data_IF_297104417955
#
_entry.id   IF_297104417955
#
_cell.length_a   1.000
_cell.length_b   1.000
_cell.length_c   1.000
_cell.angle_alpha   90.00
_cell.angle_beta   90.00
_cell.angle_gamma   90.00
#
_symmetry.space_group_name_H-M   'P 1'
#
loop_
_entity.id
_entity.type
_entity.pdbx_description
1 polymer ?
#
# COMPACT_ATOMS: atom_id res chain seq x y z
N UNK A 1 -28.59 4.83 38.05
CA UNK A 1 -29.64 4.42 36.90
C UNK A 1 -30.35 5.69 36.85
N UNK A 2 -29.82 6.08 35.32
CA UNK A 2 -30.76 4.99 34.34
C UNK A 2 -30.23 5.39 32.69
N UNK A 3 -29.95 4.10 32.51
CA UNK A 3 -29.33 3.25 30.83
C UNK A 3 -28.67 4.66 30.02
N UNK A 4 -27.38 4.93 29.55
CA UNK A 4 -26.78 5.70 28.54
C UNK A 4 -27.97 4.99 27.33
N UNK A 5 -28.53 5.46 26.96
CA UNK A 5 -29.14 5.11 25.70
C UNK A 5 -28.02 5.34 24.33
N UNK A 6 -27.89 4.51 23.34
CA UNK A 6 -27.26 4.32 22.35
C UNK A 6 -27.50 5.09 21.11
N UNK A 7 -26.04 6.06 20.39
CA UNK A 7 -26.73 6.99 19.55
C UNK A 7 -26.40 6.59 18.25
N UNK A 8 -28.03 6.21 17.80
CA UNK A 8 -27.73 6.25 16.28
C UNK A 8 -27.19 7.09 15.29
N UNK A 9 -26.49 7.10 13.90
CA UNK A 9 -26.56 7.79 13.26
C UNK A 9 -27.99 7.77 12.19
N UNK A 10 -28.27 8.81 11.72
CA UNK A 10 -29.44 8.80 10.35
C UNK A 10 -29.00 9.22 9.57
N UNK A 11 -29.71 8.14 8.38
CA UNK A 11 -29.69 7.95 7.18
C UNK A 11 -31.15 8.49 6.58
N UNK A 12 -30.89 9.59 5.46
CA UNK A 12 -31.63 10.09 4.66
C UNK A 12 -31.63 9.51 3.28
N UNK A 13 -32.92 8.99 3.39
CA UNK A 13 -33.18 8.17 1.47
C UNK A 13 -33.37 9.24 0.72
N UNK A 14 -32.57 9.14 -0.76
CA UNK A 14 -32.32 9.80 -1.50
C UNK A 14 -33.90 10.60 -1.99
N UNK A 15 -34.94 9.98 -1.95
CA UNK A 15 -35.87 10.16 -2.33
C UNK A 15 -36.31 11.52 -1.06
N UNK A 16 -35.88 11.67 0.11
CA UNK A 16 -36.15 12.40 0.88
C UNK A 16 -35.46 13.94 1.36
N UNK A 17 -34.50 13.90 0.05
CA UNK A 17 -33.97 15.32 -0.40
C UNK A 17 -34.66 15.95 -1.45
N UNK A 18 -35.41 17.23 -0.93
CA UNK A 18 -35.54 18.02 -1.96
C UNK A 18 -34.44 19.44 -2.08
N UNK A 19 -33.50 19.37 -2.66
CA UNK A 19 -32.00 20.62 -3.12
C UNK A 19 -32.19 20.70 -4.30
N UNK A 20 -31.29 21.74 -4.60
CA UNK A 20 -30.79 21.97 -5.99
C UNK A 20 -29.57 21.59 -6.47
N UNK A 21 -28.84 20.86 -5.65
CA UNK A 21 -28.32 19.17 -5.49
C UNK A 21 -28.89 18.02 -5.25
N UNK A 22 -29.83 17.50 -6.31
CA UNK A 22 -30.35 15.95 -6.44
C UNK A 22 -30.10 14.91 -6.66
N UNK A 23 -28.06 15.28 -5.93
CA UNK A 23 -27.48 13.91 -6.38
C UNK A 23 -26.59 14.05 -4.93
N UNK A 24 -26.91 14.76 -4.25
CA UNK A 24 -26.26 14.58 -2.95
C UNK A 24 -26.32 13.38 -2.12
N UNK A 25 -25.84 12.31 -1.88
CA UNK A 25 -25.44 11.09 -1.54
C UNK A 25 -25.25 10.89 0.34
N UNK A 26 -24.92 12.63 0.84
CA UNK A 26 -24.33 12.02 2.33
C UNK A 26 -23.80 13.55 2.55
N UNK A 27 -24.21 14.24 3.54
CA UNK A 27 -23.90 15.10 4.32
C UNK A 27 -22.94 15.33 5.77
N UNK A 28 -21.92 15.85 5.88
CA UNK A 28 -21.49 16.16 6.83
C UNK A 28 -20.95 16.81 7.55
N UNK A 29 -22.00 18.02 7.81
CA UNK A 29 -22.33 18.86 8.84
C UNK A 29 -23.66 20.07 7.87
N UNK A 30 -24.12 20.01 9.54
CA UNK A 30 -24.81 20.92 9.51
C UNK A 30 -24.65 22.49 9.99
N UNK A 31 -24.56 23.47 9.58
CA UNK A 31 -23.66 24.66 10.41
C UNK A 31 -24.96 25.73 10.79
N UNK A 32 -25.98 25.89 10.21
CA UNK A 32 -27.31 26.95 10.35
C UNK A 32 -28.34 26.02 10.27
N UNK A 33 -29.47 26.64 10.90
CA UNK A 33 -30.88 26.29 10.20
C UNK A 33 -31.71 27.35 10.34
N UNK A 34 -32.25 27.82 9.25
CA UNK A 34 -33.33 29.24 8.98
C UNK A 34 -34.69 28.02 8.46
N UNK A 35 -35.83 28.45 9.21
CA UNK A 35 -37.26 27.50 9.17
C UNK A 35 -36.46 25.85 8.69
N UNK A 36 -37.35 25.88 7.62
CA UNK A 36 -37.03 24.15 7.34
C UNK A 36 -35.80 24.23 5.96
N UNK A 37 -34.86 24.91 6.14
CA UNK A 37 -33.44 25.13 5.75
C UNK A 37 -32.48 24.78 6.51
N UNK A 38 -32.02 23.50 6.17
CA UNK A 38 -30.07 23.40 6.75
C UNK A 38 -29.09 24.07 5.94
N UNK A 39 -28.30 24.79 6.75
CA UNK A 39 -27.31 25.14 5.55
C UNK A 39 -26.05 23.64 5.85
N UNK A 40 -25.39 23.47 4.57
CA UNK A 40 -24.27 22.35 5.11
C UNK A 40 -23.33 23.18 4.27
N UNK A 41 -22.09 22.32 5.13
CA UNK A 41 -21.00 23.30 4.92
C UNK A 41 -20.06 21.95 4.06
N UNK A 42 -19.94 20.72 4.01
CA UNK A 42 -19.56 20.12 2.90
C UNK A 42 -20.45 18.73 2.88
N UNK A 43 -21.03 18.38 1.24
CA UNK A 43 -21.21 17.06 0.84
C UNK A 43 -20.81 16.82 0.10
N UNK A 44 -21.28 15.03 -0.15
CA UNK A 44 -20.62 14.35 -1.66
C UNK A 44 -21.81 13.94 -2.63
N UNK A 45 -21.19 13.93 -3.47
CA UNK A 45 -22.36 13.49 -4.45
C UNK A 45 -22.13 12.06 -4.66
N UNK A 46 -21.36 11.63 -4.70
CA UNK A 46 -20.52 10.21 -4.57
C UNK A 46 -18.96 9.83 -3.77
N UNK A 47 -18.79 8.69 -3.56
CA UNK A 47 -17.17 8.45 -2.92
C UNK A 47 -16.20 9.05 -3.61
N UNK A 48 -16.07 10.25 -4.65
CA UNK A 48 -14.77 10.73 -5.16
C UNK A 48 -15.28 12.22 -5.31
N UNK A 49 -16.39 12.82 -5.32
CA UNK A 49 -16.64 14.21 -5.33
C UNK A 49 -16.99 15.04 -4.48
N UNK A 50 -16.27 15.83 -3.30
CA UNK A 50 -16.60 16.59 -2.65
C UNK A 50 -16.80 18.18 -2.96
N UNK A 51 -18.05 18.32 -2.60
CA UNK A 51 -18.48 19.94 -2.37
C UNK A 51 -18.68 20.60 -0.76
N UNK A 52 -18.13 21.78 -0.78
CA UNK A 52 -18.06 22.71 0.13
C UNK A 52 -18.73 23.66 0.62
N UNK A 53 -20.17 23.99 0.21
CA UNK A 53 -20.95 24.32 0.52
C UNK A 53 -22.81 24.57 -0.17
N UNK A 54 -23.45 24.56 0.53
CA UNK A 54 -24.63 24.41 -0.33
C UNK A 54 -26.18 24.60 0.93
N UNK A 55 -27.26 24.59 0.72
CA UNK A 55 -28.40 24.46 1.49
C UNK A 55 -29.76 23.14 1.12
N UNK A 56 -29.90 22.54 1.78
CA UNK A 56 -30.42 22.20 1.91
C UNK A 56 -32.22 21.76 2.79
N UNK A 57 -33.43 21.24 2.01
CA UNK A 57 -34.77 21.25 3.20
C UNK A 57 -34.86 19.78 3.80
N UNK A 58 -35.27 19.55 4.69
CA UNK A 58 -35.48 18.02 5.36
C UNK A 58 -36.78 17.77 5.69
N UNK A 59 -37.55 16.97 4.58
CA UNK A 59 -38.93 16.62 4.98
C UNK A 59 -39.26 16.01 5.93
N UNK A 60 -40.47 16.32 6.70
CA UNK A 60 -41.28 15.73 7.75
C UNK A 60 -41.34 14.09 7.80
N UNK A 61 -40.52 13.86 8.88
CA UNK A 61 -40.05 12.17 8.62
C UNK A 61 -39.14 12.16 10.29
N UNK A 62 -39.06 13.03 11.24
CA UNK A 62 -38.28 12.82 12.23
C UNK A 62 -38.83 12.92 13.22
N UNK A 63 -39.26 12.25 14.14
CA UNK A 63 -39.61 12.35 15.49
C UNK A 63 -38.59 13.11 16.32
N UNK A 64 -39.78 13.73 17.37
CA UNK A 64 -38.86 14.77 18.01
C UNK A 64 -37.92 15.07 18.78
N UNK A 65 -36.80 13.94 18.80
CA UNK A 65 -35.99 13.50 19.82
C UNK A 65 -34.38 13.58 19.06
N UNK A 66 -34.78 14.71 18.24
CA UNK A 66 -33.00 14.74 17.16
C UNK A 66 -31.97 15.71 17.81
N UNK A 67 -30.78 15.55 18.83
CA UNK A 67 -30.50 16.51 19.41
C UNK A 67 -28.99 16.33 18.29
N UNK A 68 -28.90 17.91 18.11
CA UNK A 68 -27.62 18.72 16.84
C UNK A 68 -26.64 18.66 18.32
N UNK A 69 -25.54 17.69 17.46
CA UNK A 69 -24.16 18.20 18.51
C UNK A 69 -23.01 19.12 17.70
N UNK A 70 -22.31 19.98 18.53
CA UNK A 70 -21.34 20.68 17.64
C UNK A 70 -20.24 19.89 17.90
N UNK A 71 -19.59 18.92 16.92
CA UNK A 71 -18.33 18.17 17.07
C UNK A 71 -17.39 18.68 16.41
N UNK A 72 -15.77 19.09 17.19
CA UNK A 72 -14.85 19.67 16.83
C UNK A 72 -14.06 19.24 15.87
N UNK A 73 -13.22 19.16 15.00
CA UNK A 73 -12.50 18.14 13.82
C UNK A 73 -11.33 17.38 14.60
N UNK A 74 -10.97 17.65 15.89
CA UNK A 74 -10.43 16.82 16.34
C UNK A 74 -10.70 15.41 16.91
N UNK A 75 -12.22 15.73 17.26
CA UNK A 75 -13.01 14.12 17.80
C UNK A 75 -13.58 13.33 16.78
N UNK A 76 -13.72 13.30 15.71
CA UNK A 76 -14.55 12.76 14.47
C UNK A 76 -13.59 12.36 13.60
N UNK A 77 -11.83 11.93 14.37
CA UNK A 77 -10.92 10.82 13.97
C UNK A 77 -11.93 8.94 13.94
N UNK A 78 -12.75 9.10 14.73
CA UNK A 78 -13.52 7.60 15.44
C UNK A 78 -14.51 7.36 14.78
N UNK A 79 -14.79 6.71 14.04
CA UNK A 79 -15.97 5.36 13.77
C UNK A 79 -15.69 4.88 12.37
N UNK A 80 -16.24 3.67 12.24
CA UNK A 80 -15.81 2.79 11.49
C UNK A 80 -17.27 1.65 11.19
N UNK A 81 -16.73 0.59 10.10
CA UNK A 81 -18.10 0.18 9.84
C UNK A 81 -18.41 -0.96 11.03
N UNK A 82 -19.93 -1.39 11.36
CA UNK A 82 -20.14 -2.33 11.90
C UNK A 82 -20.76 -3.64 11.34
N UNK A 83 -20.35 -4.38 12.01
CA UNK A 83 -21.67 -5.58 11.65
C UNK A 83 -22.96 -5.95 12.16
N UNK A 84 -24.17 -6.48 11.40
CA UNK A 84 -25.38 -6.74 12.14
C UNK A 84 -25.30 -6.79 13.50
N UNK A 85 -24.34 -7.29 14.65
CA UNK A 85 -24.00 -7.12 15.84
C UNK A 85 -24.13 -5.85 16.70
N UNK A 86 -23.53 -5.09 16.08
CA UNK A 86 -23.12 -3.74 16.45
C UNK A 86 -21.65 -3.85 17.05
N UNK A 87 -20.79 -4.50 16.53
CA UNK A 87 -18.99 -4.62 17.17
C UNK A 87 -18.28 -3.99 16.21
N UNK A 88 -17.21 -3.36 16.19
CA UNK A 88 -16.48 -2.56 15.31
C UNK A 88 -15.73 -3.51 14.48
N UNK A 89 -15.87 -3.11 13.58
CA UNK A 89 -15.33 -3.66 12.13
C UNK A 89 -14.14 -2.59 11.53
N UNK A 90 -12.91 -2.92 11.22
CA UNK A 90 -12.31 -1.72 11.64
C UNK A 90 -12.59 -0.76 9.91
N UNK A 91 -12.20 0.64 10.13
CA UNK A 91 -12.64 1.75 9.70
C UNK A 91 -11.62 1.35 8.08
N UNK A 92 -11.98 1.93 6.90
CA UNK A 92 -11.99 1.98 5.70
C UNK A 92 -11.51 3.41 5.40
N UNK A 93 -10.16 4.26 5.90
CA UNK A 93 -10.26 5.71 4.99
C UNK A 93 -9.13 5.78 5.78
N UNK A 94 -8.15 5.87 5.04
CA UNK A 94 -6.20 5.89 5.07
C UNK A 94 -6.20 6.25 6.91
N UNK A 95 -6.45 4.97 6.79
CA UNK A 95 -6.09 5.08 8.85
C UNK A 95 -5.24 4.22 8.38
N UNK A 96 -4.34 4.11 9.57
CA UNK A 96 -2.66 3.36 9.56
C UNK A 96 -3.38 2.30 10.50
N UNK A 97 -3.42 1.13 10.10
CA UNK A 97 -4.07 0.04 10.96
C UNK A 97 -3.16 -0.16 12.37
N UNK A 98 -3.55 0.02 13.22
CA UNK A 98 -2.88 -0.42 14.25
C UNK A 98 -3.99 -1.13 15.39
N UNK A 99 -2.95 -2.30 16.51
CA UNK A 99 -4.39 -3.21 17.12
C UNK A 99 -4.79 -4.05 16.56
N UNK A 100 -5.72 -4.91 17.35
CA UNK A 100 -6.10 -6.53 16.96
C UNK A 100 -6.96 -5.92 15.38
N UNK A 101 -7.03 -6.73 14.61
CA UNK A 101 -8.01 -6.94 13.43
C UNK A 101 -8.21 -7.97 13.00
N UNK A 102 -10.02 -8.35 12.68
CA UNK A 102 -10.79 -9.84 12.29
C UNK A 102 -11.18 -8.71 10.81
N UNK A 103 -10.87 -9.59 9.98
CA UNK A 103 -12.19 -9.59 8.74
C UNK A 103 -12.67 -10.66 8.53
N UNK A 104 -14.09 -11.07 7.64
CA UNK A 104 -14.60 -12.20 7.35
C UNK A 104 -15.05 -12.31 6.02
N UNK A 105 -15.44 -13.58 5.62
CA UNK A 105 -15.79 -13.51 4.34
C UNK A 105 -17.12 -13.36 4.27
N UNK A 106 -17.43 -13.54 2.96
CA UNK A 106 -19.49 -12.85 2.63
C UNK A 106 -19.91 -13.33 3.01
N UNK A 107 -19.67 -14.79 3.37
CA UNK A 107 -20.69 -15.53 4.19
C UNK A 107 -20.59 -15.69 5.65
N UNK A 108 -20.26 -14.96 6.14
CA UNK A 108 -19.77 -14.58 7.66
C UNK A 108 -18.76 -15.59 8.33
N UNK A 109 -18.13 -16.06 8.05
CA UNK A 109 -17.32 -16.84 8.25
C UNK A 109 -15.91 -15.72 8.92
N UNK A 110 -15.22 -16.66 9.70
CA UNK A 110 -14.04 -15.58 9.95
C UNK A 110 -12.76 -15.71 9.03
N UNK A 111 -12.90 -14.90 8.20
CA UNK A 111 -11.17 -14.79 7.12
C UNK A 111 -9.87 -15.16 7.82
N UNK A 112 -9.43 -13.87 8.91
CA UNK A 112 -7.84 -13.84 9.86
C UNK A 112 -8.68 -13.45 11.24
N UNK A 113 -7.76 -13.04 12.14
CA UNK A 113 -7.52 -12.76 13.05
C UNK A 113 -6.22 -11.82 13.70
N UNK A 114 -5.44 -10.67 14.03
CA UNK A 114 -4.17 -10.72 14.11
C UNK A 114 -4.07 -9.23 14.38
N UNK A 115 -3.17 -9.13 14.90
CA UNK A 115 -2.40 -7.71 15.15
C UNK A 115 -2.08 -6.83 14.36
N UNK A 116 -1.94 -5.48 14.04
CA UNK A 116 -1.07 -4.62 12.83
C UNK A 116 -0.54 -3.80 13.83
N UNK A 117 0.41 -3.11 13.91
CA UNK A 117 1.40 -2.50 13.93
C UNK A 117 1.35 -1.32 12.77
N UNK A 118 1.24 -0.07 12.57
CA UNK A 118 1.37 0.87 11.72
C UNK A 118 1.10 0.31 10.06
N UNK A 119 0.05 -0.33 9.47
CA UNK A 119 -0.34 -0.90 8.66
C UNK A 119 0.52 -2.09 8.40
N UNK A 120 1.50 -2.71 9.48
CA UNK A 120 2.15 -3.81 9.28
C UNK A 120 1.58 -4.93 9.89
N UNK A 121 1.20 -6.47 9.32
CA UNK A 121 1.04 -7.24 10.36
C UNK A 121 2.00 -7.64 11.59
N UNK A 122 1.74 -7.61 12.42
CA UNK A 122 3.03 -7.96 13.86
C UNK A 122 1.90 -9.00 14.60
N UNK A 123 3.50 -10.06 15.35
CA UNK A 123 2.33 -11.25 16.40
C UNK A 123 1.81 -12.38 15.24
N UNK A 124 1.27 -13.01 15.92
CA UNK A 124 0.32 -14.30 15.71
C UNK A 124 -1.16 -13.56 14.93
N UNK A 125 -1.22 -13.94 13.34
CA UNK A 125 -2.27 -14.41 13.01
C UNK A 125 -2.60 -15.63 12.76
N UNK A 126 -3.97 -15.83 13.22
CA UNK A 126 -5.07 -16.96 12.45
C UNK A 126 -5.80 -16.69 11.37
N UNK A 127 -5.63 -17.46 10.22
CA UNK A 127 -6.35 -17.45 9.33
C UNK A 127 -7.58 -18.62 8.73
N UNK A 128 -8.23 -18.62 8.28
CA UNK A 128 -9.58 -19.82 7.70
C UNK A 128 -9.87 -19.70 6.54
N UNK A 129 -10.73 -20.73 6.06
CA UNK A 129 -11.10 -21.20 4.63
C UNK A 129 -12.36 -20.49 5.03
N UNK A 130 -12.78 -20.18 4.20
CA UNK A 130 -14.91 -19.91 3.61
C UNK A 130 -15.51 -20.41 4.25
N UNK A 131 -15.10 -22.17 4.28
CA UNK A 131 -16.13 -23.04 4.80
C UNK A 131 -16.08 -22.96 6.05
N UNK A 132 -14.75 -22.29 6.93
CA UNK A 132 -14.63 -22.08 8.78
C UNK A 132 -13.82 -22.85 9.13
N UNK A 133 -13.42 -23.74 8.24
CA UNK A 133 -11.68 -24.80 8.79
C UNK A 133 -10.89 -23.54 8.72
N UNK A 134 -9.50 -24.05 10.08
CA UNK A 134 -9.01 -23.31 10.40
C UNK A 134 -7.95 -23.93 8.84
N UNK A 135 -6.95 -22.65 8.72
CA UNK A 135 -5.85 -23.04 7.68
C UNK A 135 -4.59 -22.79 8.24
N UNK A 136 -4.64 -21.94 9.09
CA UNK A 136 -3.13 -21.63 9.80
C UNK A 136 -2.89 -20.94 10.57
N UNK A 137 -2.03 -20.85 11.60
CA UNK A 137 -1.31 -19.48 12.50
C UNK A 137 0.17 -19.41 11.70
N UNK A 138 0.41 -17.73 11.94
CA UNK A 138 1.19 -17.64 10.91
C UNK A 138 2.07 -16.20 11.97
N UNK A 139 3.08 -15.99 11.80
CA UNK A 139 3.52 -15.13 13.21
C UNK A 139 4.34 -13.82 11.79
N UNK A 140 4.16 -12.67 12.35
CA UNK A 140 4.34 -12.08 11.02
C UNK A 140 5.29 -10.86 12.27
N UNK A 141 6.45 -10.30 11.77
CA UNK A 141 8.07 -9.74 12.62
C UNK A 141 7.96 -8.22 11.97
N UNK A 142 8.64 -7.31 12.53
CA UNK A 142 9.41 -6.01 11.73
C UNK A 142 10.50 -6.86 11.65
N UNK A 143 11.61 -7.84 12.43
CA UNK A 143 12.79 -8.79 12.27
C UNK A 143 12.83 -9.44 11.13
N UNK A 144 11.63 -9.67 10.83
CA UNK A 144 12.14 -10.92 9.46
C UNK A 144 12.68 -9.82 7.86
N UNK A 145 13.57 -10.35 8.02
CA UNK A 145 14.74 -9.50 6.64
C UNK A 145 13.75 -9.24 5.28
N UNK A 146 13.19 -10.04 4.59
CA UNK A 146 12.38 -9.94 3.62
C UNK A 146 10.78 -9.61 4.20
N UNK A 147 10.44 -8.60 3.78
CA UNK A 147 8.79 -8.20 3.73
C UNK A 147 7.87 -8.92 3.50
N UNK A 148 8.03 -10.15 2.81
CA UNK A 148 7.26 -11.57 2.71
C UNK A 148 7.57 -12.55 3.39
N UNK A 149 8.20 -12.84 4.26
CA UNK A 149 8.53 -13.94 5.53
C UNK A 149 7.44 -13.48 6.70
N UNK A 150 6.79 -14.53 6.83
CA UNK A 150 6.42 -15.22 8.45
C UNK A 150 6.75 -16.18 8.57
N UNK A 151 6.28 -16.64 9.47
CA UNK A 151 7.03 -18.04 10.43
C UNK A 151 5.92 -18.85 10.03
N UNK A 152 5.38 -20.23 9.56
CA UNK A 152 4.23 -20.82 9.49
C UNK A 152 4.39 -21.49 10.80
N UNK A 153 3.35 -21.74 11.73
CA UNK A 153 3.59 -22.96 12.93
C UNK A 153 2.52 -23.70 12.79
N UNK A 154 1.37 -23.78 12.09
CA UNK A 154 0.59 -24.43 11.88
C UNK A 154 -0.09 -24.29 10.43
N UNK A 155 -0.40 -25.13 9.71
CA UNK A 155 -0.54 -25.27 8.61
C UNK A 155 -1.65 -26.38 7.84
N UNK A 156 -2.80 -26.28 7.60
CA UNK A 156 -3.95 -27.60 6.98
C UNK A 156 -4.37 -26.68 5.57
N UNK A 157 -4.63 -28.15 4.94
CA UNK A 157 -5.31 -27.89 3.74
C UNK A 157 -7.07 -27.68 4.12
N UNK A 158 -7.60 -27.48 2.66
CA UNK A 158 -9.18 -27.22 2.96
C UNK A 158 -9.36 -28.61 2.92
N UNK A 159 -9.06 -29.42 3.34
CA UNK A 159 -9.75 -30.94 3.88
C UNK A 159 -9.69 -31.13 5.62
N UNK A 160 -9.19 -30.54 6.03
CA UNK A 160 -8.81 -30.39 7.25
C UNK A 160 -7.42 -31.35 7.59
N UNK A 161 -6.45 -31.74 6.75
CA UNK A 161 -5.03 -31.88 6.75
C UNK A 161 -4.09 -31.22 7.10
N UNK A 162 -3.42 -31.19 8.58
CA UNK A 162 -2.53 -30.95 8.79
C UNK A 162 -1.48 -31.00 8.35
N UNK A 163 -0.57 -30.08 7.61
CA UNK A 163 0.45 -30.86 6.51
C UNK A 163 1.48 -29.64 7.64
N UNK A 164 1.42 -28.64 8.22
CA UNK A 164 2.38 -28.18 9.20
C UNK A 164 1.95 -27.96 10.57
N UNK A 165 2.74 -28.20 11.32
CA UNK A 165 2.54 -28.94 12.86
C UNK A 165 4.06 -28.37 13.77
N UNK A 166 3.44 -27.28 14.37
CA UNK A 166 4.88 -26.90 15.43
C UNK A 166 5.90 -26.31 14.97
N UNK A 167 5.88 -25.64 13.49
CA UNK A 167 6.67 -25.26 13.01
C UNK A 167 7.63 -26.37 12.38
N UNK A 168 7.27 -27.55 12.18
CA UNK A 168 7.37 -28.30 10.94
C UNK A 168 6.67 -28.70 10.12
N UNK A 169 6.98 -29.40 8.85
CA UNK A 169 6.06 -30.16 7.81
C UNK A 169 6.35 -29.19 6.31
N UNK A 170 5.13 -29.79 5.97
CA UNK A 170 5.27 -29.34 4.04
C UNK A 170 4.03 -28.32 4.30
N UNK A 171 4.42 -27.08 3.45
CA UNK A 171 3.91 -25.92 3.10
C UNK A 171 3.54 -25.69 1.20
N UNK A 172 2.36 -25.39 1.24
CA UNK A 172 2.27 -24.49 0.02
C UNK A 172 1.39 -23.19 -0.18
N UNK A 173 2.15 -22.27 -1.60
CA UNK A 173 1.96 -21.04 -1.55
C UNK A 173 1.19 -21.31 -2.79
N UNK A 174 0.52 -20.18 -2.62
CA UNK A 174 -0.65 -19.72 -4.11
C UNK A 174 -0.80 -18.24 -3.82
N UNK A 175 0.19 -17.39 -4.86
CA UNK A 175 -0.38 -16.27 -4.87
C UNK A 175 -0.44 -16.33 -6.33
N UNK A 176 -0.85 -14.96 -6.58
CA UNK A 176 -1.52 -14.58 -7.65
C UNK A 176 -0.53 -14.94 -9.13
N UNK A 177 0.70 -14.67 -9.02
CA UNK A 177 1.83 -14.60 -9.45
C UNK A 177 2.54 -15.99 -9.95
N UNK A 178 2.37 -16.78 -8.74
CA UNK A 178 3.23 -18.07 -8.92
C UNK A 178 2.61 -19.06 -7.50
N UNK A 179 3.02 -20.62 -7.79
CA UNK A 179 2.68 -21.24 -6.73
C UNK A 179 3.98 -21.84 -6.67
N UNK A 180 4.31 -22.36 -4.98
CA UNK A 180 5.65 -22.94 -4.56
C UNK A 180 4.95 -23.87 -3.42
N UNK A 181 5.99 -24.65 -3.45
CA UNK A 181 5.85 -25.33 -2.29
C UNK A 181 7.01 -25.98 -1.73
N UNK A 182 7.15 -26.58 -0.62
CA UNK A 182 8.64 -26.82 0.03
C UNK A 182 8.62 -27.32 1.38
N UNK A 183 9.58 -27.90 2.35
CA UNK A 183 9.72 -28.00 3.63
C UNK A 183 9.84 -27.10 4.21
N UNK A 184 8.79 -26.95 5.63
CA UNK A 184 9.14 -25.92 7.20
C UNK A 184 9.81 -26.63 7.77
N UNK A 185 10.48 -26.00 8.71
CA UNK A 185 11.61 -26.53 9.79
C UNK A 185 11.71 -24.99 10.69
N UNK A 186 11.18 -24.83 12.23
CA UNK A 186 11.15 -23.95 13.30
C UNK A 186 10.29 -22.69 12.24
N UNK A 187 9.78 -23.24 11.96
CA UNK A 187 8.55 -22.22 11.23
C UNK A 187 8.95 -21.35 9.88
N UNK A 188 10.46 -21.63 9.51
CA UNK A 188 10.74 -21.37 8.20
C UNK A 188 10.77 -22.29 7.06
N UNK A 189 10.82 -21.49 5.59
CA UNK A 189 11.36 -22.27 4.72
C UNK A 189 12.97 -23.21 4.92
N UNK A 190 12.28 -24.46 4.70
CA UNK A 190 14.06 -25.15 4.30
C UNK A 190 14.19 -26.20 2.97
N UNK A 191 15.16 -26.30 2.74
CA UNK A 191 15.59 -27.31 1.87
C UNK A 191 15.27 -26.62 0.47
N UNK A 192 14.60 -27.77 -0.67
CA UNK A 192 14.46 -27.19 -1.82
C UNK A 192 12.68 -27.06 -1.63
N UNK A 193 12.67 -25.96 -2.42
CA UNK A 193 10.97 -25.28 -2.37
C UNK A 193 11.20 -25.60 -4.27
N UNK A 194 10.15 -25.97 -4.92
CA UNK A 194 9.74 -26.21 -6.19
C UNK A 194 8.66 -24.99 -6.57
N UNK A 195 8.84 -24.31 -7.38
CA UNK A 195 7.55 -23.28 -7.80
C UNK A 195 6.93 -23.64 -9.28
N UNK A 196 6.03 -22.79 -9.86
CA UNK A 196 5.62 -22.47 -11.03
C UNK A 196 5.65 -21.00 -10.83
N UNK A 197 5.10 -20.26 -12.32
CA UNK A 197 4.56 -18.79 -12.55
C UNK A 197 3.33 -19.46 -13.31
N UNK A 198 2.23 -18.51 -13.00
CA UNK A 198 0.76 -18.63 -12.90
C UNK A 198 0.57 -18.10 -14.50
N UNK A 199 1.32 -16.86 -15.05
CA UNK A 199 0.89 -16.66 -16.32
C UNK A 199 2.50 -17.20 -16.85
N UNK A 200 2.21 -18.45 -18.30
CA UNK A 200 3.44 -18.66 -18.85
C UNK A 200 3.89 -19.85 -18.50
N UNK A 201 4.86 -20.38 -19.27
CA UNK A 201 5.69 -22.12 -18.82
C UNK A 201 6.85 -21.98 -18.11
N UNK A 202 6.72 -20.93 -17.33
CA UNK A 202 8.26 -20.61 -16.50
C UNK A 202 8.21 -21.40 -14.80
N UNK A 203 9.06 -22.07 -14.80
CA UNK A 203 9.52 -22.65 -13.64
C UNK A 203 10.53 -21.79 -12.83
N UNK A 204 10.54 -22.32 -11.07
CA UNK A 204 11.49 -22.14 -10.34
C UNK A 204 12.18 -23.08 -9.68
N UNK A 205 13.33 -22.96 -8.98
CA UNK A 205 13.61 -24.07 -8.04
C UNK A 205 14.58 -23.25 -7.22
N UNK A 206 14.20 -23.06 -5.43
CA UNK A 206 14.84 -22.39 -4.71
C UNK A 206 15.22 -23.48 -3.42
N UNK A 207 16.71 -23.26 -3.15
CA UNK A 207 17.13 -23.86 -2.24
C UNK A 207 17.00 -22.90 -0.37
N UNK A 208 16.63 -23.26 0.45
CA UNK A 208 16.78 -22.39 2.03
C UNK A 208 17.11 -22.88 2.87
N UNK A 209 18.23 -22.17 3.55
CA UNK A 209 18.51 -22.86 4.77
C UNK A 209 17.78 -21.57 5.69
N UNK A 210 17.02 -21.96 6.70
CA UNK A 210 16.71 -20.77 8.20
C UNK A 210 15.91 -20.20 7.54
N UNK A 211 15.30 -20.28 6.49
CA UNK A 211 14.04 -19.20 5.80
C UNK A 211 15.02 -18.17 4.76
N UNK A 212 16.15 -18.23 4.55
CA UNK A 212 17.45 -17.58 4.02
C UNK A 212 17.12 -18.23 2.36
N UNK A 213 17.32 -17.36 1.62
CA UNK A 213 17.63 -18.03 0.26
C UNK A 213 18.61 -18.00 0.02
N UNK A 214 19.35 -19.58 -0.18
CA UNK A 214 20.91 -19.95 -0.45
C UNK A 214 21.03 -19.74 -1.90
N UNK A 215 20.44 -20.17 -2.75
CA UNK A 215 20.38 -20.22 -4.43
C UNK A 215 18.94 -20.80 -4.92
N UNK A 216 18.90 -19.98 -5.77
CA UNK A 216 17.64 -19.76 -7.00
C UNK A 216 18.08 -20.48 -8.36
N UNK A 217 17.40 -21.41 -9.30
CA UNK A 217 17.07 -21.39 -10.65
C UNK A 217 15.96 -21.03 -11.01
N UNK A 218 15.97 -19.97 -12.16
CA UNK A 218 14.46 -19.87 -13.03
C UNK A 218 14.69 -20.58 -14.32
N UNK A 219 13.30 -20.99 -15.00
CA UNK A 219 13.63 -21.72 -16.03
C UNK A 219 12.48 -20.68 -16.80
N UNK A 220 12.63 -19.56 -18.04
CA UNK A 220 11.44 -18.64 -18.59
C UNK A 220 10.93 -19.14 -19.50
N UNK A 221 9.99 -19.07 -20.31
CA UNK A 221 8.96 -19.61 -20.93
C UNK A 221 9.53 -20.34 -22.72
N UNK A 222 10.80 -19.67 -23.09
CA UNK A 222 11.70 -19.81 -24.00
C UNK A 222 12.84 -20.84 -23.65
N UNK A 223 12.92 -21.16 -22.16
CA UNK A 223 13.94 -22.43 -21.99
C UNK A 223 14.87 -21.65 -21.53
N UNK A 224 15.48 -20.40 -21.30
CA UNK A 224 16.68 -19.80 -20.56
C UNK A 224 16.38 -20.15 -19.41
N UNK A 225 17.42 -20.32 -18.78
CA UNK A 225 18.07 -20.44 -17.31
C UNK A 225 18.81 -19.30 -16.72
N UNK A 226 18.35 -19.17 -15.66
CA UNK A 226 19.01 -17.75 -14.99
C UNK A 226 18.83 -18.28 -13.54
N UNK A 227 20.23 -18.07 -12.79
CA UNK A 227 20.22 -18.28 -11.09
C UNK A 227 20.61 -17.06 -10.42
N UNK A 228 20.24 -17.12 -9.15
CA UNK A 228 20.15 -16.02 -8.49
C UNK A 228 20.11 -16.20 -6.95
N UNK A 229 20.81 -15.69 -6.11
CA UNK A 229 20.70 -15.61 -4.65
C UNK A 229 19.90 -14.51 -3.83
N UNK A 230 19.02 -13.70 -4.32
CA UNK A 230 18.21 -13.03 -4.22
C UNK A 230 16.90 -12.70 -5.21
N UNK A 231 15.94 -12.76 -4.17
CA UNK A 231 14.36 -13.14 -5.17
C UNK A 231 13.96 -11.56 -6.11
N UNK A 232 14.35 -10.66 -5.64
CA UNK A 232 14.21 -9.46 -6.03
C UNK A 232 15.32 -8.25 -5.96
N UNK A 233 16.43 -8.90 -6.94
CA UNK A 233 17.41 -7.36 -7.39
C UNK A 233 16.92 -6.50 -7.73
N UNK A 234 17.00 -4.90 -7.47
CA UNK A 234 16.86 -3.36 -7.51
C UNK A 234 17.35 -3.55 -8.67
N UNK A 235 16.52 -2.60 -10.00
CA UNK A 235 17.84 -1.47 -11.00
C UNK A 235 18.65 -1.42 -10.57
N UNK A 236 20.10 -0.82 -11.23
CA UNK A 236 20.79 -0.10 -10.54
C UNK A 236 21.69 0.62 -11.48
N UNK A 237 22.37 1.77 -11.70
CA UNK A 237 22.93 2.18 -12.43
C UNK A 237 24.12 1.85 -13.09
N UNK A 238 24.63 1.75 -14.34
CA UNK A 238 25.67 0.67 -14.91
C UNK A 238 26.78 2.03 -14.22
N UNK A 239 27.84 0.95 -13.30
CA UNK A 239 28.87 1.39 -12.39
C UNK A 239 28.55 1.82 -11.28
N UNK A 240 26.95 1.85 -10.54
CA UNK A 240 26.27 1.92 -9.51
C UNK A 240 26.07 3.32 -9.09
N UNK A 241 25.58 3.75 -8.36
CA UNK A 241 24.65 4.79 -8.02
C UNK A 241 25.48 6.44 -7.82
N UNK A 242 27.03 6.12 -7.43
CA UNK A 242 27.90 7.37 -7.07
C UNK A 242 28.39 7.52 -8.51
N UNK A 243 28.48 6.79 -9.49
CA UNK A 243 29.01 7.19 -10.92
C UNK A 243 27.21 7.74 -11.19
N UNK A 244 26.51 7.78 -11.00
CA UNK A 244 25.18 8.22 -11.44
C UNK A 244 24.90 9.92 -11.07
N UNK A 245 25.87 10.23 -9.84
CA UNK A 245 25.34 11.10 -9.18
C UNK A 245 26.60 11.89 -9.71
N UNK A 246 27.36 11.34 -9.95
CA UNK A 246 29.33 12.01 -10.23
C UNK A 246 28.37 12.72 -11.83
N UNK A 247 27.99 11.67 -12.46
CA UNK A 247 27.33 12.14 -14.04
C UNK A 247 26.47 13.12 -14.31
N UNK A 248 25.48 13.31 -12.78
CA UNK A 248 24.41 14.45 -12.53
C UNK A 248 25.16 15.37 -12.10
N UNK A 249 26.25 15.52 -11.31
CA UNK A 249 26.57 16.07 -10.33
C UNK A 249 27.56 17.36 -12.02
N UNK A 250 27.91 16.57 -13.23
CA UNK A 250 29.01 17.05 -13.87
C UNK A 250 28.23 17.70 -15.38
N UNK A 251 26.75 17.01 -15.55
CA UNK A 251 26.09 17.27 -16.59
C UNK A 251 25.06 18.82 -16.41
N UNK A 252 24.63 18.28 -14.76
CA UNK A 252 23.19 19.63 -14.88
C UNK A 252 24.17 21.26 -14.54
N UNK A 253 23.17 21.79 -15.70
CA UNK A 253 22.82 23.04 -15.32
C UNK A 253 21.96 24.06 -14.61
N UNK A 254 22.90 24.58 -13.38
CA UNK A 254 21.54 24.95 -12.58
C UNK A 254 20.64 26.29 -13.39
N UNK A 255 19.34 26.27 -13.12
CA UNK A 255 18.84 27.51 -14.10
C UNK A 255 18.81 28.97 -14.00
N UNK A 256 18.91 29.64 -14.68
CA UNK A 256 19.91 31.38 -13.51
C UNK A 256 18.86 31.93 -13.61
N UNK A 257 17.29 31.75 -13.34
CA UNK A 257 15.97 32.24 -12.54
C UNK A 257 16.20 31.91 -11.20
N UNK A 258 16.58 30.37 -11.08
CA UNK A 258 16.40 29.56 -10.14
C UNK A 258 17.22 30.10 -9.10
N UNK A 259 18.98 30.76 -9.69
CA UNK A 259 19.92 31.06 -9.07
C UNK A 259 19.58 32.31 -8.31
N UNK A 260 18.99 33.01 -9.39
CA UNK A 260 18.73 34.45 -8.95
C UNK A 260 17.83 34.30 -7.44
N UNK A 261 16.41 33.56 -7.66
CA UNK A 261 16.17 33.52 -6.50
C UNK A 261 15.74 32.76 -5.84
N UNK A 262 17.03 32.10 -4.98
CA UNK A 262 17.85 31.10 -4.71
C UNK A 262 17.00 30.03 -3.87
N UNK A 263 16.30 29.61 -5.41
CA UNK A 263 15.01 28.87 -4.84
C UNK A 263 16.69 27.42 -5.28
N UNK A 264 15.89 26.47 -4.11
CA UNK A 264 16.82 25.27 -3.53
C UNK A 264 15.90 23.77 -3.49
N UNK A 265 16.49 22.96 -3.33
CA UNK A 265 16.10 21.93 -2.79
C UNK A 265 16.00 20.80 -3.86
N UNK A 266 15.02 19.65 -3.29
CA UNK A 266 14.85 18.53 -3.94
C UNK A 266 14.08 17.72 -5.48
N UNK A 267 13.95 18.00 -6.42
CA UNK A 267 13.24 17.38 -7.40
C UNK A 267 13.68 15.98 -7.55
N UNK A 268 11.96 14.97 -7.43
CA UNK A 268 11.71 13.80 -7.70
C UNK A 268 11.54 13.50 -8.65
N UNK A 269 12.44 12.64 -9.34
CA UNK A 269 12.34 12.36 -11.24
C UNK A 269 12.07 10.93 -10.94
N UNK A 270 10.99 10.32 -11.19
CA UNK A 270 10.31 9.04 -11.73
C UNK A 270 10.97 8.64 -13.22
N UNK A 271 11.14 7.17 -13.04
CA UNK A 271 11.04 6.88 -14.61
C UNK A 271 10.96 5.22 -14.06
N UNK A 272 10.84 4.16 -15.45
CA UNK A 272 10.95 2.89 -15.63
C UNK A 272 11.89 2.46 -16.42
N UNK A 273 12.84 1.66 -15.53
CA UNK A 273 13.81 1.10 -16.00
C UNK A 273 12.97 -0.47 -16.83
N UNK A 274 13.60 -0.12 -17.70
CA UNK A 274 12.64 -1.71 -19.15
C UNK A 274 13.57 -2.54 -18.57
N UNK A 275 13.09 -3.56 -19.14
CA UNK A 275 13.90 -5.45 -19.25
C UNK A 275 15.45 -5.15 -20.07
N UNK A 276 15.43 -4.38 -20.68
CA UNK A 276 16.78 -3.56 -21.40
C UNK A 276 18.27 -2.71 -20.67
N UNK A 277 17.17 -2.66 -19.86
CA UNK A 277 17.86 -1.23 -19.18
C UNK A 277 17.47 0.12 -19.48
N UNK A 278 16.71 0.40 -20.24
CA UNK A 278 17.01 1.55 -20.70
C UNK A 278 15.49 2.18 -20.02
N UNK A 279 15.79 3.87 -20.20
CA UNK A 279 14.50 4.78 -19.14
C UNK A 279 13.83 4.70 -20.16
N UNK A 280 12.56 4.55 -19.57
CA UNK A 280 11.29 5.08 -20.29
C UNK A 280 9.96 5.96 -19.21
N UNK A 281 9.04 6.31 -19.84
CA UNK A 281 7.87 7.05 -18.58
C UNK A 281 8.80 8.12 -17.85
N UNK A 282 9.74 9.03 -18.48
CA UNK A 282 10.81 9.69 -16.94
C UNK A 282 10.13 11.28 -16.99
N UNK A 283 9.18 11.59 -15.61
CA UNK A 283 8.69 12.54 -14.93
C UNK A 283 8.65 12.84 -13.71
N UNK A 284 8.65 14.64 -13.89
CA UNK A 284 8.69 14.91 -12.48
C UNK A 284 7.62 14.85 -11.25
N UNK A 285 7.84 14.62 -10.10
CA UNK A 285 6.63 13.91 -9.43
C UNK A 285 6.86 14.94 -8.19
N UNK A 286 7.58 15.38 -7.99
CA UNK A 286 7.78 16.54 -6.81
C UNK A 286 8.86 17.38 -7.56
N UNK A 287 8.16 18.37 -7.68
CA UNK A 287 9.16 19.72 -8.10
C UNK A 287 9.70 21.04 -7.36
N UNK A 288 10.86 21.78 -7.57
CA UNK A 288 10.71 22.97 -7.16
C UNK A 288 10.47 24.11 -7.60
N UNK A 289 10.92 24.06 -9.11
CA UNK A 289 10.36 25.15 -9.93
C UNK A 289 10.63 24.65 -11.44
N UNK A 290 9.44 25.32 -12.23
CA UNK A 290 9.55 24.74 -13.67
C UNK A 290 10.83 24.51 -14.06
N UNK A 291 12.01 25.42 -13.83
CA UNK A 291 12.95 25.66 -14.56
C UNK A 291 13.74 24.50 -14.00
N UNK A 292 13.96 24.83 -12.49
CA UNK A 292 14.71 23.37 -12.21
C UNK A 292 13.97 21.45 -12.50
N UNK A 293 12.83 21.44 -12.39
CA UNK A 293 12.08 20.54 -13.23
C UNK A 293 12.31 20.01 -14.05
N UNK A 294 12.41 20.95 -15.71
CA UNK A 294 12.93 20.15 -16.50
C UNK A 294 14.56 20.30 -16.57
N UNK A 295 15.59 21.16 -15.44
CA UNK A 295 16.72 20.68 -16.23
C UNK A 295 16.96 19.04 -15.01
N UNK A 296 16.14 18.99 -14.19
CA UNK A 296 16.19 17.54 -13.70
C UNK A 296 16.02 16.33 -14.50
N UNK A 297 14.88 16.57 -15.26
CA UNK A 297 14.24 15.96 -16.30
C UNK A 297 15.29 15.36 -16.90
N UNK A 298 15.97 16.62 -18.01
CA UNK A 298 17.30 16.31 -18.98
C UNK A 298 18.52 15.26 -18.44
N UNK A 299 18.81 16.29 -17.60
CA UNK A 299 19.91 15.34 -17.04
C UNK A 299 19.70 14.33 -16.78
N UNK A 300 18.73 13.03 -16.43
CA UNK A 300 18.22 12.00 -16.09
C UNK A 300 18.22 11.44 -17.60
N UNK A 301 17.43 11.59 -18.86
CA UNK A 301 17.30 11.17 -19.71
C UNK A 301 18.55 11.29 -20.25
N UNK A 302 19.26 11.92 -20.16
CA UNK A 302 20.86 11.83 -20.58
C UNK A 302 21.71 11.19 -19.69
N UNK A 303 20.89 10.41 -18.78
CA UNK A 303 22.27 9.40 -18.38
C UNK A 303 22.16 8.18 -19.14
N UNK A 304 23.51 7.44 -18.86
CA UNK A 304 23.43 6.34 -19.35
C UNK A 304 22.50 5.27 -18.82
N UNK A 305 22.67 3.94 -19.51
CA UNK A 305 21.85 2.47 -19.38
C UNK A 305 21.70 2.03 -17.70
N UNK A 306 20.96 1.72 -17.39
CA UNK A 306 20.78 1.15 -16.34
C UNK A 306 20.84 -0.01 -16.30
N UNK A 307 21.44 -1.34 -15.36
CA UNK A 307 21.04 -2.63 -14.92
C UNK A 307 19.74 -2.52 -14.93
N UNK A 308 19.16 -3.94 -15.39
CA UNK A 308 17.20 -3.95 -14.96
C UNK A 308 17.49 -4.90 -13.74
N UNK A 309 15.74 -4.37 -13.59
CA UNK A 309 15.76 -5.13 -12.09
C UNK A 309 16.01 -6.55 -12.79
N UNK A 310 15.72 -7.38 -11.60
CA UNK A 310 15.33 -8.52 -11.45
C UNK A 310 14.64 -9.73 -10.80
N UNK A 311 13.46 -10.46 -11.41
CA UNK A 311 12.56 -11.48 -10.21
C UNK A 311 13.27 -12.64 -10.55
N UNK A 312 13.58 -13.68 -9.46
CA UNK A 312 14.32 -14.66 -9.41
C UNK A 312 15.24 -14.78 -10.63
N UNK A 313 15.86 -13.91 -10.58
CA UNK A 313 16.97 -14.02 -12.03
C UNK A 313 16.58 -13.49 -13.17
N UNK A 314 14.94 -13.01 -13.78
CA UNK A 314 14.52 -12.92 -14.93
C UNK A 314 14.19 -11.29 -14.86
N UNK A 315 14.69 -10.79 -15.96
CA UNK A 315 14.56 -9.09 -15.99
C UNK A 315 13.29 -8.73 -16.18
N UNK A 316 13.25 -8.18 -14.93
CA UNK A 316 11.92 -7.60 -14.67
C UNK A 316 11.91 -6.02 -15.04
N UNK A 317 10.60 -5.10 -15.28
CA UNK A 317 10.43 -4.10 -15.25
C UNK A 317 10.30 -3.00 -13.98
N UNK A 318 11.26 -2.53 -13.65
CA UNK A 318 10.62 -1.42 -12.57
C UNK A 318 10.52 -0.14 -12.75
N UNK A 319 9.61 0.63 -11.64
CA UNK A 319 9.93 2.15 -11.60
C UNK A 319 11.11 2.29 -10.98
N UNK A 320 11.25 3.22 -11.06
CA UNK A 320 12.60 4.21 -9.50
C UNK A 320 12.07 5.55 -9.78
N UNK A 321 12.70 5.70 -8.17
CA UNK A 321 12.25 7.32 -8.15
C UNK A 321 13.51 8.32 -7.22
N UNK A 322 14.32 9.13 -8.13
CA UNK A 322 15.52 9.41 -7.78
C UNK A 322 15.68 11.11 -7.64
N UNK A 323 15.88 11.46 -6.05
CA UNK A 323 15.82 12.86 -5.93
C UNK A 323 17.63 12.98 -6.15
N UNK A 324 17.03 14.26 -7.15
CA UNK A 324 18.12 15.22 -8.02
C UNK A 324 18.25 16.78 -6.85
N UNK A 325 18.92 17.33 -6.49
CA UNK A 325 19.44 18.10 -5.21
C UNK A 325 19.87 19.43 -6.63
N UNK A 326 19.21 20.62 -5.72
CA UNK A 326 19.43 21.88 -6.24
C UNK A 326 19.96 22.74 -5.20
N UNK A 327 21.24 22.39 -5.12
CA UNK A 327 22.13 23.38 -3.75
C UNK A 327 23.07 24.39 -4.41
N UNK A 328 22.76 26.08 -3.78
CA UNK A 328 23.73 27.11 -4.12
C UNK A 328 25.04 26.47 -3.03
N UNK A 329 26.25 26.75 -3.78
CA UNK A 329 27.76 26.59 -2.97
C UNK A 329 27.16 28.12 -1.93
N UNK A 330 27.36 27.67 -0.92
CA UNK A 330 27.81 29.07 0.37
C UNK A 330 29.24 29.40 -0.57
N UNK A 331 29.44 30.23 -1.48
CA UNK A 331 30.93 31.21 -1.04
C UNK A 331 31.42 31.88 0.03
N UNK A 332 31.93 31.54 0.76
CA UNK A 332 31.98 32.24 2.29
C UNK A 332 32.78 33.52 1.46
N UNK A 333 32.21 34.87 1.45
CA UNK A 333 32.83 35.95 0.94
C UNK A 333 33.97 35.66 2.72
N UNK A 334 35.22 35.65 2.60
CA UNK A 334 36.05 35.87 3.06
C UNK A 334 36.41 37.28 3.05
N UNK A 335 35.58 38.57 3.82
CA UNK A 335 35.87 40.06 3.78
C UNK A 335 37.44 40.24 4.24
#
# INVERSE_FOLDING_TARGET
MTFGQEIRPIYLDKDQIQCDASEAAYIRYIVNRIDELYQIEDYWIDNRTLFQKGWIRIGSGMGENSIVYNLKRKDLRKLGDFNESGKLKGIEGRHIKHGNFERFYKNGNKQFSGNYVNDRKSGLFNYWYDNGNTKGDFVYSDSLKNAHEFQVLNFFDSLNQQLVKDGEGFYYEIYDEYKAEGAIKNGYRTGVWTGNFRKGKSTFVETFEEGELVEGKSIDSLGCVYTYSEILAQPEYQNGIMEFYKFIGSNMKYPKDARLKGIQGKVYVQFVVDMQGNKTDVKVIKGISPSCDLEALEVVEKADYFVPAKYRGQPAQRRMIIPITFSLSKTLFTK
#
